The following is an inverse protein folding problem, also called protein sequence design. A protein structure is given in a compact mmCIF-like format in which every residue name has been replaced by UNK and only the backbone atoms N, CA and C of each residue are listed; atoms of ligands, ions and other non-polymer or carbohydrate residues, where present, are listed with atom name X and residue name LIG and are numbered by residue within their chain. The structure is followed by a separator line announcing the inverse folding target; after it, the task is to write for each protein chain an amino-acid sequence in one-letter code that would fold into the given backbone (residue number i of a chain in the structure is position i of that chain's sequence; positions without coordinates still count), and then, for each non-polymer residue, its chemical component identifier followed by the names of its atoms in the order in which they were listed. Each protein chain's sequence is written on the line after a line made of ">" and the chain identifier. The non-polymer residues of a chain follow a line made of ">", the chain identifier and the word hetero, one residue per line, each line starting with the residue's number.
data_IF_113874350803
#
_entry.id   IF_113874350803
#
_cell.length_a   1.000
_cell.length_b   1.000
_cell.length_c   1.000
_cell.angle_alpha   90.00
_cell.angle_beta   90.00
_cell.angle_gamma   90.00
#
_symmetry.space_group_name_H-M   'P 1'
#
loop_
_entity.id
_entity.type
_entity.pdbx_description
1 polymer ?
#
# COMPACT_ATOMS: atom_id res chain seq x y z
N UNK A 1 4.42 -19.19 -14.70
CA UNK A 1 3.47 -17.82 -14.49
C UNK A 1 2.29 -17.62 -13.27
N UNK A 2 2.27 -17.01 -12.09
CA UNK A 2 1.75 -17.53 -11.37
C UNK A 2 0.51 -16.28 -11.85
N UNK A 3 -1.19 -16.29 -11.77
CA UNK A 3 -1.76 -15.92 -11.99
C UNK A 3 -2.31 -14.24 -11.05
N UNK A 4 -2.18 -13.52 -11.99
CA UNK A 4 -2.57 -11.95 -11.65
C UNK A 4 -4.16 -11.69 -11.81
N UNK A 5 -5.13 -12.11 -11.12
CA UNK A 5 -6.48 -11.35 -11.17
C UNK A 5 -6.79 -9.73 -11.48
N UNK A 6 -7.52 -9.88 -12.39
CA UNK A 6 -7.74 -8.50 -13.15
C UNK A 6 -7.72 -7.22 -12.67
N UNK A 7 -8.09 -7.17 -11.03
CA UNK A 7 -7.84 -6.52 -10.00
C UNK A 7 -6.42 -5.72 -9.65
N UNK A 8 -5.58 -6.50 -9.86
CA UNK A 8 -4.40 -6.77 -9.63
C UNK A 8 -4.29 -7.17 -8.30
N UNK A 9 -4.89 -8.15 -7.50
CA UNK A 9 -5.03 -8.84 -6.26
C UNK A 9 -4.47 -10.19 -6.10
N UNK A 10 -3.12 -10.16 -5.87
CA UNK A 10 -2.54 -11.38 -5.85
C UNK A 10 -3.61 -12.38 -5.58
N UNK A 11 -3.96 -13.47 -5.93
CA UNK A 11 -4.58 -14.92 -5.08
C UNK A 11 -3.49 -15.25 -4.10
N UNK A 12 -2.06 -14.73 -3.68
CA UNK A 12 -1.33 -15.40 -2.68
C UNK A 12 -1.69 -14.95 -1.33
N UNK A 13 -2.47 -13.47 -1.07
CA UNK A 13 -2.62 -12.85 -0.21
C UNK A 13 -4.25 -13.55 0.77
N UNK A 14 -4.65 -13.83 -0.43
CA UNK A 14 -6.62 -13.91 0.29
C UNK A 14 -6.34 -15.91 1.24
N UNK A 15 -5.27 -15.94 0.56
CA UNK A 15 -5.17 -17.74 1.07
C UNK A 15 -4.37 -17.55 2.32
N UNK A 16 -2.98 -16.91 2.56
CA UNK A 16 -2.17 -17.00 3.19
C UNK A 16 -2.57 -16.44 3.99
N UNK A 17 -3.01 -14.94 4.29
CA UNK A 17 -3.25 -13.91 5.13
C UNK A 17 -4.02 -14.17 5.82
N UNK A 18 -4.74 -14.29 7.12
CA UNK A 18 -5.41 -14.05 7.79
C UNK A 18 -6.07 -12.14 8.17
N UNK A 19 -4.68 -11.41 8.65
CA UNK A 19 -5.34 -10.05 8.89
C UNK A 19 -4.25 -9.26 8.14
N UNK A 20 -4.38 -7.88 8.01
CA UNK A 20 -3.56 -7.14 7.51
C UNK A 20 -3.41 -5.47 7.88
N UNK A 21 -2.90 -5.11 8.86
CA UNK A 21 -3.04 -4.12 9.53
C UNK A 21 -2.22 -2.51 8.73
N UNK A 22 -2.33 -1.63 8.71
CA UNK A 22 -2.06 -0.76 8.36
C UNK A 22 -1.87 0.84 9.22
N UNK A 23 -0.47 0.81 8.90
CA UNK A 23 -0.54 2.22 10.00
C UNK A 23 0.23 3.35 9.00
N UNK A 24 0.00 4.72 8.55
CA UNK A 24 0.20 5.73 8.18
C UNK A 24 0.46 6.80 9.37
N UNK A 25 1.45 7.43 9.00
CA UNK A 25 2.49 8.57 9.79
C UNK A 25 2.81 9.43 8.82
N UNK A 26 2.14 10.52 8.90
CA UNK A 26 2.49 11.36 7.81
C UNK A 26 3.17 12.66 8.97
N UNK A 27 4.91 12.99 8.61
CA UNK A 27 5.46 14.31 9.06
C UNK A 27 5.72 15.34 8.16
N UNK A 28 5.13 16.37 8.39
CA UNK A 28 5.53 17.51 7.59
C UNK A 28 6.96 18.10 7.24
N UNK A 29 6.97 18.46 6.10
CA UNK A 29 8.81 18.45 5.20
C UNK A 29 9.14 20.42 5.52
N UNK A 30 10.11 20.80 5.40
CA UNK A 30 10.36 22.12 5.73
C UNK A 30 9.84 22.84 4.04
N UNK A 31 9.79 22.20 3.43
CA UNK A 31 9.19 22.31 2.02
C UNK A 31 7.85 22.71 1.90
N UNK A 32 6.91 22.27 2.64
CA UNK A 32 5.13 23.12 3.07
C UNK A 32 4.75 21.32 2.49
N UNK A 33 5.48 20.13 2.84
CA UNK A 33 4.70 18.93 1.97
C UNK A 33 4.76 17.94 3.62
N UNK A 34 4.50 16.73 3.29
CA UNK A 34 4.30 15.69 4.39
C UNK A 34 5.16 14.09 3.03
N UNK A 35 5.64 13.48 4.61
CA UNK A 35 6.22 12.23 3.98
C UNK A 35 5.17 11.48 4.91
N UNK A 36 4.96 10.63 4.06
CA UNK A 36 3.98 9.31 4.74
C UNK A 36 4.95 8.30 5.26
N UNK A 37 5.15 8.25 6.46
CA UNK A 37 5.53 6.75 6.31
C UNK A 37 4.44 5.63 6.67
N UNK A 38 4.68 4.25 6.26
CA UNK A 38 3.82 3.35 6.07
C UNK A 38 4.42 2.03 6.36
N UNK A 39 3.59 1.56 7.63
CA UNK A 39 4.05 -0.03 8.30
C UNK A 39 2.61 -1.00 7.91
N UNK A 40 2.87 -1.92 7.22
CA UNK A 40 1.97 -2.82 6.88
C UNK A 40 2.23 -4.09 7.46
N UNK A 41 1.72 -4.43 8.65
CA UNK A 41 1.83 -5.67 8.56
C UNK A 41 0.81 -6.93 8.76
N UNK A 42 1.55 -7.89 8.18
CA UNK A 42 0.79 -9.47 7.16
C UNK A 42 0.76 -10.31 8.30
N UNK A 43 -0.37 -11.23 8.73
CA UNK A 43 -0.26 -12.03 9.94
C UNK A 43 -0.92 -13.03 8.90
N UNK A 44 0.15 -14.15 8.96
CA UNK A 44 0.45 -14.96 7.81
C UNK A 44 -0.69 -16.48 8.96
N UNK A 45 -1.21 -17.10 7.88
CA UNK A 45 -1.95 -18.57 8.79
C UNK A 45 -1.48 -19.57 8.38
N UNK A 46 -1.12 -20.01 9.36
CA UNK A 46 0.10 -21.77 9.69
C UNK A 46 0.71 -21.24 9.30
N UNK A 47 1.33 -22.24 8.60
CA UNK A 47 2.94 -22.18 7.89
C UNK A 47 2.98 -21.62 6.67
N UNK A 48 1.70 -20.93 5.80
CA UNK A 48 1.99 -20.24 4.38
C UNK A 48 3.24 -19.43 4.48
N UNK A 49 3.74 -19.52 3.05
CA UNK A 49 4.86 -18.45 3.01
C UNK A 49 4.09 -17.38 2.24
N UNK A 50 5.04 -16.05 2.40
CA UNK A 50 4.84 -15.09 1.56
C UNK A 50 6.37 -14.46 1.18
N UNK A 51 6.21 -13.35 -0.17
CA UNK A 51 7.10 -13.22 -0.68
C UNK A 51 7.32 -11.58 -0.46
N UNK A 52 7.81 -10.99 1.12
CA UNK A 52 8.01 -9.61 1.43
C UNK A 52 7.79 -8.70 -0.03
N UNK A 53 8.98 -9.09 -0.68
CA UNK A 53 9.42 -7.91 -1.70
C UNK A 53 8.35 -7.77 -3.03
N UNK A 54 7.46 -8.85 -3.39
CA UNK A 54 6.55 -8.80 -4.05
C UNK A 54 5.61 -8.19 -3.48
N UNK A 55 5.18 -8.11 -2.59
CA UNK A 55 4.08 -8.01 -1.66
C UNK A 55 4.79 -6.06 -1.63
N UNK A 56 5.85 -5.15 -1.14
CA UNK A 56 6.34 -4.33 -1.46
C UNK A 56 6.08 -3.87 -2.51
N UNK A 57 6.29 -4.68 -3.83
CA UNK A 57 6.34 -3.83 -4.95
C UNK A 57 5.02 -3.39 -6.08
N UNK A 58 4.15 -4.76 -5.38
CA UNK A 58 2.88 -4.59 -5.99
C UNK A 58 2.00 -3.79 -5.16
N UNK A 59 1.72 -3.61 -3.80
CA UNK A 59 1.24 -2.77 -3.10
C UNK A 59 1.52 -1.50 -2.51
N UNK A 60 2.74 -1.35 -2.42
CA UNK A 60 4.05 0.09 -2.44
C UNK A 60 3.85 0.94 -3.74
N UNK A 61 3.70 0.45 -5.09
CA UNK A 61 3.11 1.27 -5.89
C UNK A 61 1.55 1.52 -6.16
N UNK A 62 0.84 0.15 -5.80
CA UNK A 62 -0.19 0.86 -5.70
C UNK A 62 -0.73 1.79 -4.25
N UNK A 63 -0.30 1.96 -3.28
CA UNK A 63 -0.27 3.38 -2.51
C UNK A 63 0.38 4.35 -2.74
N UNK A 64 1.54 4.36 -3.34
CA UNK A 64 2.10 5.67 -4.14
C UNK A 64 1.14 6.12 -5.30
N UNK A 65 0.49 5.16 -6.15
CA UNK A 65 -0.50 6.05 -6.84
C UNK A 65 -1.85 6.55 -6.11
N UNK A 66 -2.10 6.03 -5.16
CA UNK A 66 -3.37 6.56 -4.47
C UNK A 66 -3.19 7.59 -4.37
N UNK A 67 -1.35 8.00 -2.87
CA UNK A 67 -1.80 8.78 -2.64
C UNK A 67 -1.16 10.07 -3.74
N UNK A 68 -0.47 9.88 -4.96
CA UNK A 68 -0.50 10.66 -6.39
C UNK A 68 -1.70 11.13 -6.76
N UNK A 69 -2.82 10.57 -6.63
CA UNK A 69 -4.24 11.01 -7.13
C UNK A 69 -4.52 11.82 -5.99
N UNK A 70 -4.62 11.74 -4.75
CA UNK A 70 -5.13 12.57 -3.88
C UNK A 70 -3.93 13.94 -3.57
N UNK A 71 -3.04 13.65 -3.89
CA UNK A 71 -2.18 14.95 -3.69
C UNK A 71 -2.48 15.81 -5.29
N UNK A 72 -2.84 15.09 -6.53
CA UNK A 72 -3.46 15.83 -7.54
C UNK A 72 -4.65 16.48 -7.16
N UNK A 73 -5.58 15.78 -6.52
CA UNK A 73 -7.07 16.72 -6.06
C UNK A 73 -6.53 17.88 -5.63
N UNK A 74 -6.36 17.80 -4.42
CA UNK A 74 -5.80 18.48 -3.85
C UNK A 74 -5.34 19.98 -4.40
N UNK A 75 -4.23 19.51 -5.15
CA UNK A 75 -3.58 20.92 -6.07
C UNK A 75 -4.22 21.24 -7.22
N UNK A 76 -5.44 20.97 -7.52
CA UNK A 76 -6.93 21.69 -8.67
C UNK A 76 -7.61 21.90 -8.00
N UNK A 77 -7.78 21.62 -6.36
CA UNK A 77 -8.92 22.10 -5.47
C UNK A 77 -8.43 22.65 -4.19
N UNK A 78 -7.88 24.21 -4.49
CA UNK A 78 -6.96 24.29 -3.35
C UNK A 78 -7.95 24.85 -2.01
N UNK A 79 -9.26 24.68 -1.97
CA UNK A 79 -10.19 25.37 -0.95
C UNK A 79 -11.31 23.91 -0.63
N UNK A 80 -10.52 22.88 -1.16
CA UNK A 80 -11.62 21.73 -0.36
C UNK A 80 -11.21 21.16 0.07
#
# INVERSE_FOLDING_TARGET
>A
MEGLEPSGRSLLLKDAVEKVTYEHKFVPTPEGGSICKRTSTYYIKGDAEINKDQIKDVYGKKTAGLFKAVEAYFLANPDA
#
